data_IF_244552402302
#
_entry.id   IF_244552402302
#
_cell.length_a   1.000
_cell.length_b   1.000
_cell.length_c   1.000
_cell.angle_alpha   90.00
_cell.angle_beta   90.00
_cell.angle_gamma   90.00
#
_symmetry.space_group_name_H-M   'P 1'
#
loop_
_entity.id
_entity.type
_entity.pdbx_description
1 polymer ?
#
# COMPACT_ATOMS: atom_id res chain seq x y z
N UNK A 1 -39.75 -35.89 -21.91
CA UNK A 1 -40.33 -34.99 -21.29
C UNK A 1 -39.40 -34.16 -20.58
N UNK A 2 -39.65 -32.32 -21.02
CA UNK A 2 -38.79 -31.29 -20.43
C UNK A 2 -38.47 -31.10 -18.75
N UNK A 3 -37.67 -30.65 -18.14
CA UNK A 3 -37.24 -29.61 -18.00
C UNK A 3 -36.08 -29.31 -17.03
N UNK A 4 -34.43 -28.86 -17.21
CA UNK A 4 -34.17 -27.57 -17.38
C UNK A 4 -34.09 -26.82 -16.63
N UNK A 5 -33.07 -26.36 -15.49
CA UNK A 5 -31.99 -25.08 -15.30
C UNK A 5 -32.49 -25.54 -13.71
N UNK A 6 -30.86 -24.88 -12.67
CA UNK A 6 -30.23 -23.93 -13.44
C UNK A 6 -28.74 -23.94 -12.42
N UNK A 7 -28.05 -23.34 -13.38
CA UNK A 7 -26.36 -23.01 -12.79
C UNK A 7 -26.25 -21.67 -11.62
N UNK A 8 -25.63 -22.02 -10.92
CA UNK A 8 -25.31 -20.93 -9.82
C UNK A 8 -24.19 -20.01 -10.65
N UNK A 9 -24.50 -19.23 -11.47
CA UNK A 9 -23.54 -17.84 -11.66
C UNK A 9 -23.63 -16.94 -10.44
N UNK A 10 -22.52 -17.05 -10.01
CA UNK A 10 -22.68 -15.92 -8.99
C UNK A 10 -21.81 -13.99 -9.86
N UNK A 11 -22.72 -13.44 -9.88
CA UNK A 11 -23.00 -11.76 -10.61
C UNK A 11 -22.38 -11.31 -9.86
N UNK A 12 -21.38 -11.01 -10.64
CA UNK A 12 -20.51 -9.46 -10.12
C UNK A 12 -21.55 -8.98 -10.09
N UNK A 13 -21.42 -8.19 -9.17
CA UNK A 13 -21.96 -6.97 -8.85
C UNK A 13 -22.09 -5.81 -9.76
N UNK A 14 -23.20 -5.54 -11.00
CA UNK A 14 -23.05 -4.42 -12.02
C UNK A 14 -22.44 -3.31 -11.62
N UNK A 15 -21.29 -2.78 -12.30
CA UNK A 15 -20.73 -1.77 -12.06
C UNK A 15 -22.26 -0.11 -12.10
N UNK A 16 -22.04 0.82 -11.26
CA UNK A 16 -23.17 1.59 -12.05
C UNK A 16 -23.41 2.12 -12.97
N UNK A 17 -23.73 2.08 -14.27
CA UNK A 17 -23.70 2.74 -15.22
C UNK A 17 -23.57 4.27 -15.26
N UNK A 18 -22.26 4.73 -15.04
CA UNK A 18 -21.82 5.64 -14.96
C UNK A 18 -21.58 6.29 -16.46
N UNK A 19 -22.56 7.13 -17.28
CA UNK A 19 -22.57 7.48 -18.28
C UNK A 19 -21.27 8.58 -18.41
N UNK A 20 -20.25 8.86 -19.31
CA UNK A 20 -19.57 9.44 -19.31
C UNK A 20 -19.50 10.70 -19.98
N UNK A 21 -20.44 10.59 -20.11
CA UNK A 21 -20.59 12.29 -21.11
C UNK A 21 -21.74 13.25 -20.15
N UNK A 22 -22.13 12.43 -18.76
CA UNK A 22 -23.57 12.87 -17.91
C UNK A 22 -22.45 12.90 -16.43
N UNK A 23 -21.18 12.19 -16.12
CA UNK A 23 -20.56 11.84 -14.88
C UNK A 23 -20.08 13.63 -14.27
N UNK A 24 -20.27 13.99 -13.12
CA UNK A 24 -20.02 14.75 -12.38
C UNK A 24 -19.32 14.76 -10.98
N UNK A 25 -18.46 15.36 -10.26
CA UNK A 25 -17.90 14.83 -9.36
C UNK A 25 -18.88 15.66 -8.35
N UNK A 26 -19.62 14.67 -6.96
CA UNK A 26 -20.91 15.65 -6.65
C UNK A 26 -20.02 16.00 -5.23
N UNK A 27 -18.38 16.39 -5.19
CA UNK A 27 -17.74 17.18 -3.54
C UNK A 27 -16.34 17.39 -4.52
N UNK A 28 -15.66 18.02 -3.88
CA UNK A 28 -14.33 18.73 -4.57
C UNK A 28 -13.28 17.58 -2.99
N UNK A 29 -11.76 17.58 -3.67
CA UNK A 29 -10.88 17.34 -2.13
C UNK A 29 -10.60 18.19 -1.72
N UNK A 30 -10.20 17.98 -0.41
CA UNK A 30 -9.87 18.91 0.81
C UNK A 30 -8.30 19.78 0.09
N UNK A 31 -7.63 19.02 -0.92
CA UNK A 31 -6.65 19.58 -1.30
C UNK A 31 -6.07 19.52 -2.61
N UNK A 32 -5.43 20.60 -3.33
CA UNK A 32 -5.40 20.35 -5.07
C UNK A 32 -4.54 18.89 -5.14
N UNK A 33 -4.00 18.49 -4.67
CA UNK A 33 -3.13 17.16 -4.93
C UNK A 33 -3.98 16.45 -4.80
N UNK A 34 -5.27 15.74 -4.12
CA UNK A 34 -6.33 15.01 -3.77
C UNK A 34 -7.20 15.11 -4.93
N UNK A 35 -7.41 16.57 -5.12
CA UNK A 35 -7.98 17.14 -6.25
C UNK A 35 -8.24 16.17 -7.65
N UNK A 36 -6.61 17.16 -8.83
CA UNK A 36 -6.08 16.32 -9.20
C UNK A 36 -6.04 15.66 -10.14
N UNK A 37 -5.60 14.47 -8.39
CA UNK A 37 -5.45 12.61 -8.61
C UNK A 37 -6.80 12.10 -8.80
N UNK A 38 -7.38 12.82 -8.32
CA UNK A 38 -8.94 11.64 -8.61
C UNK A 38 -9.55 12.09 -10.00
N UNK A 39 -9.35 13.38 -10.20
CA UNK A 39 -9.54 13.69 -11.80
C UNK A 39 -8.94 13.14 -12.55
N UNK A 40 -7.51 13.17 -12.21
CA UNK A 40 -6.91 12.10 -13.39
C UNK A 40 -7.51 10.25 -13.41
N UNK A 41 -8.24 9.80 -12.45
CA UNK A 41 -8.49 8.48 -11.85
C UNK A 41 -10.09 8.54 -13.20
N UNK A 42 -10.46 9.42 -13.13
CA UNK A 42 -11.84 9.75 -13.84
C UNK A 42 -11.09 10.35 -15.19
N UNK A 43 -10.67 10.67 -15.38
CA UNK A 43 -10.40 10.16 -17.25
C UNK A 43 -9.87 9.60 -17.69
N UNK A 44 -9.02 8.37 -16.82
CA UNK A 44 -9.00 7.25 -17.60
C UNK A 44 -9.94 6.30 -17.48
N UNK A 45 -10.54 6.26 -16.24
CA UNK A 45 -11.92 5.53 -16.14
C UNK A 45 -13.25 5.70 -17.16
N UNK A 46 -13.02 6.90 -17.85
CA UNK A 46 -13.87 7.38 -18.96
C UNK A 46 -13.52 7.54 -19.86
N UNK A 47 -12.18 7.27 -20.43
CA UNK A 47 -11.16 6.75 -21.57
C UNK A 47 -11.29 5.48 -21.79
N UNK A 48 -12.22 5.10 -23.16
CA UNK A 48 -12.07 3.78 -23.39
C UNK A 48 -10.53 3.09 -23.96
N UNK A 49 -9.81 4.05 -23.81
CA UNK A 49 -8.56 3.72 -24.69
C UNK A 49 -7.06 3.53 -24.04
N UNK A 50 -7.44 3.11 -22.38
CA UNK A 50 -7.07 2.46 -21.58
C UNK A 50 -7.22 1.05 -21.42
N UNK A 51 -6.48 0.35 -20.58
CA UNK A 51 -6.69 -1.18 -20.41
C UNK A 51 -6.46 -1.47 -19.30
N UNK A 52 -6.44 -2.77 -18.77
CA UNK A 52 -5.78 -3.51 -17.16
C UNK A 52 -4.60 -4.54 -17.68
N UNK A 53 -3.50 -4.31 -16.95
CA UNK A 53 -2.43 -4.97 -17.22
C UNK A 53 -1.53 -4.78 -16.27
N UNK A 54 -1.19 -5.92 -15.30
CA UNK A 54 0.20 -6.38 -14.41
C UNK A 54 1.08 -6.32 -15.41
N UNK A 55 1.75 -6.54 -16.30
CA UNK A 55 2.94 -6.50 -17.02
C UNK A 55 3.44 -5.28 -17.38
N UNK A 56 2.31 -4.39 -17.80
CA UNK A 56 2.46 -2.90 -18.64
C UNK A 56 1.53 -1.86 -17.70
N UNK A 57 2.56 -1.77 -16.72
CA UNK A 57 2.25 -1.07 -15.17
C UNK A 57 2.78 0.38 -15.35
N UNK A 58 2.85 1.23 -16.71
CA UNK A 58 3.32 2.40 -17.49
C UNK A 58 2.90 3.34 -17.63
N UNK A 59 1.46 3.05 -17.80
CA UNK A 59 0.18 4.36 -18.35
C UNK A 59 0.09 4.44 -19.33
N UNK A 60 0.45 3.69 -19.83
CA UNK A 60 1.17 3.64 -21.62
C UNK A 60 0.36 2.49 -22.56
N UNK A 61 -0.82 2.38 -23.03
CA UNK A 61 -1.75 3.03 -22.17
C UNK A 61 -2.29 2.23 -21.34
N UNK A 62 -1.90 1.10 -20.25
CA UNK A 62 -2.44 0.23 -19.57
C UNK A 62 -2.03 0.12 -18.04
N UNK A 63 -2.86 0.20 -16.55
CA UNK A 63 -2.77 0.16 -15.13
C UNK A 63 -3.01 -1.28 -15.16
N UNK A 64 -2.26 -1.25 -13.86
CA UNK A 64 -2.90 -2.13 -12.77
C UNK A 64 -3.42 -1.26 -11.78
N UNK A 65 -4.42 -1.71 -10.53
CA UNK A 65 -4.63 -0.82 -9.67
C UNK A 65 -3.60 0.03 -8.59
N UNK A 66 -2.31 -0.54 -8.65
CA UNK A 66 -1.68 0.27 -7.79
C UNK A 66 -0.47 1.25 -8.80
N UNK A 67 -0.71 0.88 -10.32
CA UNK A 67 0.02 1.66 -11.30
C UNK A 67 -0.94 3.35 -11.51
N UNK A 68 -2.50 2.92 -11.92
CA UNK A 68 -2.99 4.26 -11.71
C UNK A 68 -3.42 4.80 -10.37
N UNK A 69 -2.86 4.37 -9.43
CA UNK A 69 -3.06 5.50 -7.72
C UNK A 69 -1.59 6.24 -8.19
N UNK A 70 -0.91 5.13 -8.45
CA UNK A 70 0.73 5.87 -8.79
C UNK A 70 0.94 7.04 -9.48
N UNK A 71 0.32 6.95 -10.93
CA UNK A 71 0.35 7.60 -12.21
C UNK A 71 -1.02 9.20 -12.04
N UNK A 72 -1.65 8.84 -11.00
CA UNK A 72 -2.81 9.54 -10.74
C UNK A 72 -2.70 10.97 -9.79
N UNK A 73 -0.88 10.26 -8.84
CA UNK A 73 -0.36 11.36 -7.75
C UNK A 73 0.46 12.03 -8.88
N UNK A 74 1.71 11.21 -9.57
CA UNK A 74 3.01 11.73 -10.15
C UNK A 74 2.56 12.37 -11.36
N UNK A 75 1.67 12.21 -12.28
CA UNK A 75 1.06 12.66 -13.33
C UNK A 75 0.09 13.40 -13.33
N UNK A 76 -0.73 12.93 -12.51
CA UNK A 76 -1.98 13.95 -12.13
C UNK A 76 -1.96 15.29 -11.63
N UNK A 77 -1.21 14.95 -10.39
CA UNK A 77 -1.49 15.95 -9.08
C UNK A 77 -0.03 16.20 -9.72
N UNK A 78 0.87 16.37 -9.93
CA UNK A 78 2.27 16.52 -9.90
C UNK A 78 3.08 16.16 -8.73
N UNK A 79 2.30 15.28 -7.55
CA UNK A 79 3.47 15.55 -6.97
C UNK A 79 4.16 14.07 -6.51
N UNK A 80 5.20 14.39 -5.87
CA UNK A 80 6.61 13.50 -5.99
C UNK A 80 6.54 13.12 -4.98
N UNK A 81 6.27 11.45 -5.26
CA UNK A 81 6.58 10.75 -4.51
C UNK A 81 8.05 9.68 -4.00
N UNK A 82 8.66 9.20 -2.99
CA UNK A 82 9.61 8.79 -2.59
C UNK A 82 10.17 7.56 -3.90
N UNK A 83 8.90 6.87 -4.32
CA UNK A 83 9.06 5.61 -5.47
C UNK A 83 9.43 6.18 -6.59
N UNK A 84 10.78 6.05 -7.27
CA UNK A 84 10.67 6.10 -9.20
C UNK A 84 9.96 5.61 -9.67
N UNK A 85 9.17 4.63 -9.62
CA UNK A 85 8.41 3.45 -10.51
C UNK A 85 6.61 3.13 -9.54
N UNK A 86 6.34 2.97 -10.65
CA UNK A 86 4.67 2.25 -9.86
C UNK A 86 4.80 1.03 -8.72
N UNK A 87 4.36 2.01 -7.89
CA UNK A 87 4.18 1.27 -6.16
C UNK A 87 3.32 -0.42 -6.59
N UNK A 88 3.52 -1.22 -5.67
CA UNK A 88 2.70 -2.16 -5.65
C UNK A 88 1.61 -2.15 -4.55
N UNK A 89 0.04 -2.53 -3.96
CA UNK A 89 -0.43 -2.50 -2.80
C UNK A 89 0.24 -2.21 -1.49
N UNK A 90 1.28 -3.67 -1.36
CA UNK A 90 2.45 -4.01 -0.30
C UNK A 90 3.30 -2.83 -0.42
N UNK A 91 3.37 -1.82 -0.48
CA UNK A 91 4.56 -1.12 -0.71
C UNK A 91 4.00 0.81 -0.57
N UNK A 92 2.79 0.59 -1.03
CA UNK A 92 1.51 2.08 -1.11
C UNK A 92 1.92 2.63 0.61
N UNK A 93 1.68 1.73 1.43
CA UNK A 93 1.87 2.41 2.78
C UNK A 93 3.57 3.13 3.45
N UNK A 94 4.35 2.82 2.96
CA UNK A 94 5.36 3.33 2.59
C UNK A 94 5.27 4.21 2.13
N UNK A 95 5.30 4.55 0.65
CA UNK A 95 5.39 5.12 -0.17
C UNK A 95 4.51 6.44 0.45
N UNK A 96 3.47 6.17 0.39
CA UNK A 96 2.07 7.03 0.82
C UNK A 96 2.52 8.13 1.86
N UNK A 97 2.85 7.45 3.11
CA UNK A 97 3.10 8.02 4.27
C UNK A 97 4.45 9.10 4.25
N UNK A 98 5.43 8.36 3.92
CA UNK A 98 6.50 9.08 3.17
C UNK A 98 6.31 10.70 2.72
N UNK A 99 5.42 10.46 1.58
CA UNK A 99 4.81 11.37 0.60
C UNK A 99 4.07 12.36 1.01
N UNK A 100 3.55 12.51 2.50
CA UNK A 100 2.48 13.61 3.32
C UNK A 100 1.33 12.77 3.27
N UNK A 101 0.99 11.61 3.40
CA UNK A 101 -0.78 11.05 2.96
C UNK A 101 -0.31 10.42 4.93
N UNK A 102 -1.77 10.93 5.27
CA UNK A 102 -2.20 10.46 6.65
C UNK A 102 -2.59 9.07 6.39
N UNK A 103 -2.36 8.37 7.05
CA UNK A 103 -3.05 6.44 7.08
C UNK A 103 -4.05 6.74 8.40
N UNK A 104 -5.47 6.20 7.88
CA UNK A 104 -5.89 5.43 9.14
C UNK A 104 -7.27 4.16 8.21
N UNK A 105 -8.12 4.26 9.44
CA UNK A 105 -8.84 2.93 8.99
C UNK A 105 -10.44 3.21 8.74
N UNK A 106 -11.10 2.99 7.64
CA UNK A 106 -12.61 3.23 7.97
C UNK A 106 -13.12 2.37 7.83
N UNK A 107 -14.56 2.09 7.75
CA UNK A 107 -15.31 0.83 7.80
C UNK A 107 -15.40 -0.13 6.96
N UNK A 108 -15.14 -0.05 5.66
CA UNK A 108 -15.00 -0.96 4.48
C UNK A 108 -16.47 -0.72 3.71
N UNK A 109 -17.39 -0.28 4.08
CA UNK A 109 -18.58 0.04 3.83
C UNK A 109 -19.30 0.98 2.66
N UNK A 110 -19.13 0.98 1.60
CA UNK A 110 -19.23 2.07 0.69
C UNK A 110 -20.56 2.79 0.67
N UNK A 111 -21.34 2.18 1.49
CA UNK A 111 -22.82 3.76 2.38
C UNK A 111 -22.21 4.56 2.96
N UNK A 112 -21.05 4.01 4.17
CA UNK A 112 -20.65 4.94 4.69
C UNK A 112 -19.41 6.36 4.02
N UNK A 113 -19.03 5.81 3.08
CA UNK A 113 -17.93 6.03 2.03
C UNK A 113 -18.05 7.65 2.00
N UNK A 114 -19.51 8.81 2.14
CA UNK A 114 -19.57 10.08 2.26
C UNK A 114 -19.36 10.59 3.68
N UNK A 115 -19.63 9.84 4.37
CA UNK A 115 -19.29 10.41 5.68
C UNK A 115 -17.84 10.12 6.36
N UNK A 116 -17.10 9.05 5.67
CA UNK A 116 -15.82 8.74 6.23
C UNK A 116 -14.61 9.25 5.33
N UNK A 117 -14.88 9.22 4.02
CA UNK A 117 -14.51 9.71 3.03
C UNK A 117 -14.21 10.74 2.71
N UNK A 118 -12.99 11.62 1.95
CA UNK A 118 -12.72 12.65 1.17
C UNK A 118 -12.52 12.22 -0.17
N UNK A 119 -13.02 12.92 -1.00
CA UNK A 119 -12.31 12.79 -2.81
C UNK A 119 -10.72 12.85 -2.69
N UNK A 120 -10.67 12.33 -3.59
CA UNK A 120 -9.20 11.88 -3.60
C UNK A 120 -8.22 11.11 -2.58
N UNK A 121 -8.92 10.50 -1.33
CA UNK A 121 -8.49 9.39 -0.58
C UNK A 121 -8.08 7.57 -1.26
N UNK A 122 -7.26 7.68 -1.14
CA UNK A 122 -6.85 5.99 -1.45
C UNK A 122 -6.77 4.76 -0.61
N UNK A 123 -7.73 3.93 -0.99
CA UNK A 123 -8.35 3.28 -0.21
C UNK A 123 -7.36 1.69 -0.59
N UNK A 124 -6.99 1.00 0.31
CA UNK A 124 -6.44 -0.24 -0.03
C UNK A 124 -6.47 -1.01 0.81
N UNK A 125 -6.42 -2.48 0.21
CA UNK A 125 -6.44 -3.66 1.10
C UNK A 125 -4.70 -4.18 0.25
N UNK A 126 -3.91 -3.67 1.35
CA UNK A 126 -2.16 -4.24 0.94
C UNK A 126 -2.21 -5.48 0.37
N UNK A 127 -2.68 -6.46 0.68
CA UNK A 127 -2.93 -8.01 0.51
C UNK A 127 -3.14 -8.19 -1.44
N UNK A 128 -4.22 -7.54 -1.66
CA UNK A 128 -5.13 -7.89 -3.15
C UNK A 128 -5.42 -6.86 -3.75
N UNK A 129 -5.82 -5.48 -3.25
CA UNK A 129 -6.35 -4.07 -4.23
C UNK A 129 -6.17 -3.04 -3.72
N UNK A 130 -6.09 -2.00 -4.55
CA UNK A 130 -6.12 -0.64 -4.21
C UNK A 130 -7.26 0.11 -5.29
N UNK A 131 -8.00 1.32 -4.64
CA UNK A 131 -8.77 2.18 -5.43
C UNK A 131 -9.06 3.65 -4.89
N UNK A 132 -9.08 4.42 -5.79
CA UNK A 132 -9.65 6.26 -5.03
C UNK A 132 -11.21 6.29 -5.53
N UNK A 133 -10.77 7.20 -4.03
CA UNK A 133 -12.57 7.63 -3.58
C UNK A 133 -12.78 8.75 -4.20
N UNK A 134 -14.04 8.97 -4.80
CA UNK A 134 -13.96 9.98 -6.32
C UNK A 134 -15.08 10.84 -5.52
N UNK A 135 -15.77 10.63 -4.42
CA UNK A 135 -17.06 11.75 -3.58
C UNK A 135 -18.34 11.22 -3.99
N UNK A 136 -19.42 11.12 -3.40
CA UNK A 136 -20.36 11.00 -3.15
C UNK A 136 -20.86 9.06 -3.04
N UNK A 137 -19.77 8.58 -2.60
CA UNK A 137 -20.02 7.03 -2.29
C UNK A 137 -19.42 6.48 -3.79
N UNK A 138 -18.70 7.11 -4.86
CA UNK A 138 -18.37 6.74 -5.76
C UNK A 138 -16.71 6.51 -5.82
N UNK A 139 -15.76 5.08 -6.18
CA UNK A 139 -14.80 4.47 -6.45
C UNK A 139 -13.87 4.56 -7.81
N UNK A 140 -12.98 4.91 -8.41
CA UNK A 140 -12.29 4.65 -9.17
C UNK A 140 -11.18 3.81 -9.37
N UNK A 141 -10.99 2.72 -10.09
CA UNK A 141 -10.08 1.63 -9.65
C UNK A 141 -9.63 0.78 -11.20
N UNK A 142 -8.68 0.58 -11.10
CA UNK A 142 -8.14 -0.67 -12.18
C UNK A 142 -8.25 -2.03 -11.89
N UNK A 143 -9.24 -2.31 -11.88
CA UNK A 143 -10.04 -4.34 -11.12
C UNK A 143 -9.02 -5.12 -11.89
N UNK A 144 -9.56 -5.48 -13.03
CA UNK A 144 -8.91 -6.49 -13.14
C UNK A 144 -8.82 -6.96 -15.11
N UNK A 145 -8.35 -7.66 -16.19
CA UNK A 145 -8.48 -7.76 -17.58
C UNK A 145 -9.67 -8.84 -17.71
N UNK A 146 -9.96 -8.36 -18.76
CA UNK A 146 -11.26 -9.66 -19.29
C UNK A 146 -10.91 -9.58 -20.62
N UNK A 147 -11.55 -11.03 -21.43
CA UNK A 147 -12.03 -12.29 -20.70
C UNK A 147 -10.50 -12.86 -19.83
N UNK A 148 -9.14 -12.24 -19.95
CA UNK A 148 -8.25 -13.01 -19.33
C UNK A 148 -7.14 -12.15 -18.13
N UNK A 149 -7.76 -12.77 -17.00
CA UNK A 149 -6.85 -13.02 -15.47
C UNK A 149 -6.23 -11.15 -15.38
N UNK A 150 -4.84 -11.54 -15.82
CA UNK A 150 -4.08 -10.31 -15.35
C UNK A 150 -2.90 -9.15 -16.48
N UNK A 151 -3.72 -10.17 -17.59
CA UNK A 151 -3.33 -9.64 -19.11
C UNK A 151 -4.13 -9.91 -20.05
N UNK A 152 -5.06 -8.91 -20.51
CA UNK A 152 -5.33 -9.41 -22.30
C UNK A 152 -4.20 -8.14 -22.97
N UNK A 153 -4.17 -8.84 -24.35
CA UNK A 153 -2.78 -8.81 -25.07
C UNK A 153 -2.80 -7.93 -25.73
N UNK A 154 -4.26 -6.79 -25.33
CA UNK A 154 -4.22 -5.52 -26.62
C UNK A 154 -4.54 -4.46 -25.72
N UNK A 155 -3.03 -3.45 -25.83
CA UNK A 155 -3.51 -2.25 -25.16
C UNK A 155 -4.44 -1.06 -25.41
N UNK A 156 -5.21 -1.36 -24.54
CA UNK A 156 -5.89 0.06 -24.99
C UNK A 156 -7.59 -0.58 -24.68
N UNK A 157 -7.83 -1.33 -24.08
CA UNK A 157 -9.65 -2.85 -23.83
C UNK A 157 -10.29 -2.63 -22.56
N UNK A 158 -10.29 -1.15 -22.37
CA UNK A 158 -11.15 -0.66 -20.90
C UNK A 158 -12.55 -1.42 -20.68
N UNK A 159 -13.21 -1.97 -22.06
CA UNK A 159 -14.67 -3.07 -21.95
C UNK A 159 -15.59 -1.68 -21.67
N UNK A 160 -16.54 -2.24 -21.26
CA UNK A 160 -17.87 -2.12 -20.69
C UNK A 160 -18.76 -2.62 -20.09
N UNK A 161 -19.90 -2.19 -18.86
CA UNK A 161 -20.28 -2.77 -18.22
C UNK A 161 -19.70 -4.57 -17.25
N UNK A 162 -20.26 -5.29 -17.82
CA UNK A 162 -19.57 -6.58 -16.94
C UNK A 162 -17.66 -7.02 -17.52
N UNK A 163 -17.59 -6.47 -18.47
CA UNK A 163 -16.30 -6.26 -19.00
C UNK A 163 -15.39 -4.62 -18.49
N UNK A 164 -15.87 -4.55 -17.99
CA UNK A 164 -15.52 -3.19 -17.79
C UNK A 164 -13.85 -3.27 -16.86
N UNK A 165 -12.80 -2.99 -17.17
CA UNK A 165 -11.53 -3.21 -16.29
C UNK A 165 -10.51 -2.25 -16.00
N UNK A 166 -11.37 -0.70 -15.68
CA UNK A 166 -11.18 0.45 -15.01
C UNK A 166 -12.14 1.23 -15.17
N UNK A 167 -12.34 1.72 -14.19
CA UNK A 167 -13.54 2.12 -14.20
C UNK A 167 -14.79 2.62 -12.89
N UNK A 168 -15.66 3.46 -12.82
CA UNK A 168 -15.88 4.15 -11.36
C UNK A 168 -17.56 3.50 -10.96
N UNK A 169 -17.42 3.20 -9.93
CA UNK A 169 -18.96 2.59 -9.02
C UNK A 169 -18.92 2.53 -7.57
N UNK A 170 -19.95 2.40 -7.49
CA UNK A 170 -20.79 2.25 -6.06
C UNK A 170 -20.13 0.86 -5.09
N UNK A 171 -19.28 -0.31 -5.82
CA UNK A 171 -19.50 -1.50 -5.53
C UNK A 171 -17.56 -1.57 -5.23
N UNK A 172 -17.09 -1.41 -3.54
CA UNK A 172 -15.40 -1.41 -3.70
C UNK A 172 -15.33 -3.23 -3.64
N UNK A 173 -13.76 -3.58 -4.16
CA UNK A 173 -13.50 -4.97 -3.89
C UNK A 173 -13.45 -4.81 -2.37
N UNK A 174 -13.92 -5.85 -1.79
CA UNK A 174 -14.03 -6.28 -0.90
C UNK A 174 -12.69 -5.92 0.51
N UNK A 175 -12.33 -6.01 1.61
CA UNK A 175 -11.53 -5.36 2.16
C UNK A 175 -10.78 -4.26 2.16
N UNK A 176 -10.89 -3.28 1.38
CA UNK A 176 -10.35 -2.42 1.12
C UNK A 176 -10.55 -1.11 2.65
N UNK A 177 -9.90 -1.58 3.39
CA UNK A 177 -10.40 -1.10 4.83
C UNK A 177 -9.11 0.15 5.47
N UNK A 178 -7.91 0.22 4.68
CA UNK A 178 -7.15 1.27 5.28
C UNK A 178 -7.29 2.21 4.12
N UNK A 179 -6.86 3.17 4.59
CA UNK A 179 -6.96 4.80 3.89
C UNK A 179 -6.55 5.46 3.65
N UNK A 180 -6.06 6.42 2.72
CA UNK A 180 -4.25 7.32 2.61
C UNK A 180 -4.84 8.43 2.39
N UNK A 181 -5.01 9.61 3.28
CA UNK A 181 -5.59 11.30 2.78
C UNK A 181 -4.30 11.91 2.80
N UNK A 182 -3.98 12.44 1.98
CA UNK A 182 -3.02 13.60 1.43
C UNK A 182 -3.12 14.72 2.82
N UNK A 183 -2.63 15.13 3.30
CA UNK A 183 -2.91 16.56 4.37
C UNK A 183 -2.54 17.61 3.91
N UNK A 184 -1.59 17.73 3.45
CA UNK A 184 -0.94 19.07 2.80
C UNK A 184 0.43 19.59 3.36
N UNK A 185 1.09 18.58 4.04
CA UNK A 185 2.78 18.91 4.51
C UNK A 185 3.24 18.57 3.51
N UNK A 186 3.56 19.69 2.79
CA UNK A 186 4.24 19.71 1.51
C UNK A 186 6.07 19.40 1.97
N UNK A 187 6.70 18.22 1.32
CA UNK A 187 7.95 17.37 1.73
C UNK A 187 8.62 18.99 1.70
N UNK A 188 9.22 19.56 2.19
CA UNK A 188 10.17 20.78 2.41
C UNK A 188 11.12 20.35 1.70
N UNK A 189 11.42 21.52 0.30
CA UNK A 189 11.89 21.52 -0.35
C UNK A 189 14.06 21.45 0.05
N UNK A 190 14.69 20.93 -0.10
CA UNK A 190 15.95 21.34 0.36
C UNK A 190 16.53 22.49 -0.48
N UNK A 191 15.81 23.78 0.52
CA UNK A 191 16.45 25.32 0.09
C UNK A 191 17.38 25.08 0.64
N UNK A 192 19.10 25.18 -0.70
CA UNK A 192 20.30 25.69 -0.48
C UNK A 192 20.05 27.06 0.08
N UNK A 193 20.84 27.48 1.54
CA UNK A 193 21.00 28.81 1.83
C UNK A 193 22.35 29.41 1.29
N UNK A 194 22.04 30.15 -0.16
CA UNK A 194 23.12 31.19 -0.47
C UNK A 194 22.83 32.46 0.29
N UNK A 195 23.82 33.16 0.79
CA UNK A 195 23.54 33.74 1.95
C UNK A 195 22.85 35.38 1.72
N UNK A 196 22.71 36.44 2.57
CA UNK A 196 22.19 37.78 3.11
C UNK A 196 21.29 37.98 4.02
N UNK A 197 22.55 38.57 4.64
CA UNK A 197 21.86 39.30 6.16
C UNK A 197 20.49 40.10 6.08
N UNK A 198 19.73 40.26 7.00
CA UNK A 198 19.47 41.49 8.19
C UNK A 198 18.69 40.85 9.20
N UNK A 199 19.09 41.75 10.14
CA UNK A 199 18.76 41.67 12.04
C UNK A 199 17.06 42.01 12.38
N UNK A 200 16.34 41.48 12.88
CA UNK A 200 16.17 41.99 14.46
C UNK A 200 16.05 41.67 15.25
N UNK A 201 16.36 41.32 16.85
CA UNK A 201 15.90 40.86 18.20
C UNK A 201 14.57 41.08 18.88
N UNK A 202 14.06 40.66 19.59
CA UNK A 202 13.54 40.95 20.37
C UNK A 202 13.34 39.54 21.65
N UNK A 203 14.15 39.93 22.95
CA UNK A 203 13.76 38.40 24.13
C UNK A 203 13.04 39.05 24.88
N UNK A 204 12.77 37.62 25.45
CA UNK A 204 12.06 37.61 27.35
C UNK A 204 12.36 36.41 27.72
N UNK A 205 12.61 36.50 29.24
CA UNK A 205 13.25 35.41 29.99
C UNK A 205 12.81 35.16 30.99
N UNK A 206 13.17 33.81 31.47
CA UNK A 206 13.30 33.32 32.87
C UNK A 206 11.95 32.44 32.75
N UNK A 207 12.03 31.01 33.17
CA UNK A 207 12.93 30.72 35.03
C UNK A 207 12.71 29.14 34.60
N UNK A 208 13.94 28.42 35.06
CA UNK A 208 13.83 26.91 35.69
C UNK A 208 12.73 26.44 36.66
N UNK A 209 12.22 25.50 37.11
CA UNK A 209 11.97 24.37 38.10
C UNK A 209 11.89 22.69 37.68
N UNK A 210 12.85 22.05 38.43
CA UNK A 210 12.84 20.56 38.10
C UNK A 210 11.78 20.36 38.99
N UNK A 211 11.01 19.26 38.75
CA UNK A 211 11.11 17.99 39.75
C UNK A 211 10.08 16.87 38.64
N UNK A 212 10.11 15.78 39.20
CA UNK A 212 10.32 14.31 38.61
C UNK A 212 9.30 13.15 38.30
N UNK A 213 8.77 13.13 37.21
CA UNK A 213 7.71 12.08 37.25
C UNK A 213 6.30 12.10 36.16
N UNK A 214 6.63 11.62 35.41
CA UNK A 214 4.95 11.12 34.95
C UNK A 214 5.73 10.32 33.33
N UNK A 215 5.22 9.16 32.83
CA UNK A 215 5.16 8.27 31.83
C UNK A 215 5.62 9.29 30.46
N UNK A 216 6.04 9.67 29.54
CA UNK A 216 6.32 9.82 27.91
C UNK A 216 6.48 8.50 27.25
N UNK A 217 4.43 8.69 26.65
CA UNK A 217 4.67 7.39 25.58
C UNK A 217 5.09 8.47 24.50
N UNK A 218 6.06 9.12 23.89
CA UNK A 218 6.11 9.20 22.55
C UNK A 218 7.60 9.08 22.23
N UNK A 219 8.17 7.41 22.46
CA UNK A 219 8.65 6.90 21.29
C UNK A 219 8.62 5.75 20.60
N UNK A 220 7.75 5.80 19.56
CA UNK A 220 7.94 4.95 18.51
C UNK A 220 7.40 5.33 17.21
N UNK A 221 7.82 6.22 16.95
CA UNK A 221 7.85 7.44 15.63
C UNK A 221 8.65 7.71 14.80
N UNK A 222 10.08 7.09 15.69
CA UNK A 222 11.55 7.51 15.09
C UNK A 222 11.86 6.23 14.77
N UNK A 223 12.75 5.47 13.45
CA UNK A 223 13.54 4.45 12.72
C UNK A 223 12.00 3.60 12.08
N UNK A 224 11.35 4.60 11.41
CA UNK A 224 11.32 3.69 9.96
C UNK A 224 12.01 4.26 8.81
N UNK A 225 13.29 3.50 8.57
CA UNK A 225 14.18 4.33 7.34
C UNK A 225 13.44 4.56 6.04
N UNK A 226 13.67 6.03 5.53
CA UNK A 226 13.03 6.04 4.17
C UNK A 226 13.64 5.21 3.22
N UNK A 227 14.57 4.37 3.20
CA UNK A 227 14.86 3.22 2.22
C UNK A 227 15.98 2.53 2.60
N UNK A 228 14.90 0.81 2.21
CA UNK A 228 14.85 -0.38 2.73
C UNK A 228 16.02 -0.89 1.74
N UNK A 229 16.15 -0.27 0.50
CA UNK A 229 17.29 -1.16 -0.09
C UNK A 229 18.95 -1.56 0.87
N UNK A 230 19.14 -2.69 0.77
CA UNK A 230 20.77 -2.68 1.86
C UNK A 230 20.06 -2.83 3.29
N UNK A 231 19.27 -2.58 3.69
CA UNK A 231 18.82 -2.22 4.72
C UNK A 231 19.61 -3.30 5.81
N UNK A 232 20.03 -2.28 7.25
CA UNK A 232 20.97 -2.85 7.99
C UNK A 232 19.12 -3.89 8.60
N UNK A 233 20.35 -4.72 9.53
CA UNK A 233 19.34 -5.97 10.49
C UNK A 233 18.40 -5.09 11.33
N UNK A 234 18.78 -3.89 11.77
CA UNK A 234 18.33 -3.15 12.83
C UNK A 234 16.83 -2.21 12.55
N UNK A 235 17.47 -1.92 11.24
CA UNK A 235 16.59 -1.16 10.26
C UNK A 235 15.59 -2.25 9.59
N UNK A 236 16.03 -3.13 8.95
CA UNK A 236 14.83 -4.13 8.73
C UNK A 236 13.66 -5.08 9.55
N UNK A 237 14.47 -5.02 11.14
CA UNK A 237 13.73 -5.16 12.28
C UNK A 237 12.63 -3.96 13.45
N UNK A 238 13.05 -2.75 13.06
CA UNK A 238 12.17 -1.59 13.14
C UNK A 238 10.90 -1.22 11.92
N UNK A 239 11.17 -1.76 10.93
CA UNK A 239 9.89 -2.12 9.70
C UNK A 239 9.31 -3.01 9.78
N UNK A 240 9.48 -4.13 10.13
CA UNK A 240 8.98 -5.24 10.42
C UNK A 240 8.28 -5.29 11.70
N UNK A 241 9.03 -4.51 12.39
CA UNK A 241 7.93 -3.92 13.90
C UNK A 241 6.65 -3.34 14.04
N UNK A 242 7.08 -2.12 12.92
CA UNK A 242 5.67 -1.33 12.50
C UNK A 242 4.80 -1.89 11.65
N UNK A 243 5.13 -3.03 10.81
CA UNK A 243 4.03 -3.87 9.72
C UNK A 243 3.03 -4.19 10.88
N UNK A 244 3.68 -5.56 12.23
CA UNK A 244 2.57 -5.97 12.90
C UNK A 244 1.36 -5.67 13.11
N UNK A 245 1.17 -4.38 13.30
CA UNK A 245 -0.25 -4.44 13.66
C UNK A 245 -1.12 -4.07 12.48
N UNK A 246 -0.61 -4.26 11.02
CA UNK A 246 -1.33 -4.17 9.97
C UNK A 246 -1.72 -6.04 9.50
N UNK A 247 -1.38 -7.20 10.26
CA UNK A 247 -1.52 -7.93 10.33
C UNK A 247 -2.50 -9.06 11.25
N UNK A 248 -2.70 -7.94 12.57
CA UNK A 248 -3.40 -8.39 13.49
C UNK A 248 -2.68 -8.74 14.94
N UNK A 249 -1.52 -8.15 14.80
CA UNK A 249 -0.23 -8.86 15.50
C UNK A 249 0.53 -7.74 16.69
N UNK A 250 0.44 -7.82 17.63
CA UNK A 250 0.77 -6.89 18.82
C UNK A 250 2.80 -6.78 18.27
N UNK A 251 2.96 -5.75 19.21
CA UNK A 251 4.41 -5.45 18.88
C UNK A 251 5.23 -5.31 20.20
N UNK A 252 4.49 -6.76 21.08
CA UNK A 252 5.27 -6.94 22.11
C UNK A 252 7.00 -7.50 21.39
N UNK A 253 7.84 -7.80 22.14
CA UNK A 253 9.23 -8.07 21.91
C UNK A 253 9.48 -9.21 22.57
N UNK A 254 8.61 -9.40 24.06
CA UNK A 254 9.08 -10.34 24.96
C UNK A 254 8.92 -12.03 23.81
N UNK A 255 9.49 -13.34 24.64
CA UNK A 255 9.55 -14.38 23.72
C UNK A 255 8.00 -14.95 23.28
N UNK A 256 6.92 -14.29 24.14
CA UNK A 256 5.97 -14.84 23.85
C UNK A 256 4.55 -13.45 22.96
N UNK A 257 5.53 -12.39 22.73
CA UNK A 257 4.88 -11.63 22.03
C UNK A 257 5.07 -11.67 20.63
N UNK A 258 4.17 -11.83 19.55
CA UNK A 258 4.02 -11.81 18.38
C UNK A 258 5.25 -11.68 17.38
N UNK A 259 5.59 -9.92 17.73
CA UNK A 259 6.96 -9.40 17.23
C UNK A 259 8.26 -10.00 17.87
N UNK A 260 7.88 -10.72 19.18
CA UNK A 260 9.31 -11.15 19.69
C UNK A 260 9.72 -12.54 19.02
N UNK A 261 8.65 -13.47 18.92
CA UNK A 261 8.15 -14.72 18.36
C UNK A 261 9.18 -14.36 16.73
N UNK A 262 8.71 -13.17 15.97
CA UNK A 262 9.00 -12.96 14.36
C UNK A 262 10.75 -12.81 14.40
N UNK A 263 11.44 -11.88 15.77
CA UNK A 263 12.97 -11.71 15.95
C UNK A 263 13.65 -13.17 15.55
N UNK A 264 12.86 -14.10 17.12
CA UNK A 264 13.55 -15.30 16.92
C UNK A 264 13.36 -15.89 15.59
N UNK A 265 12.43 -16.16 15.08
CA UNK A 265 12.13 -16.88 13.65
C UNK A 265 13.79 -16.36 12.56
N UNK A 266 13.25 -14.69 12.40
CA UNK A 266 14.16 -14.50 11.43
C UNK A 266 15.76 -13.88 11.62
N UNK A 267 15.94 -14.67 12.91
CA UNK A 267 17.24 -14.69 13.96
C UNK A 267 17.92 -15.60 13.29
N UNK A 268 17.16 -16.66 13.29
CA UNK A 268 17.87 -17.80 13.25
C UNK A 268 17.62 -18.56 11.56
N UNK A 269 17.00 -17.75 10.74
CA UNK A 269 16.67 -17.80 9.31
C UNK A 269 18.19 -17.29 8.89
N UNK A 270 18.43 -16.01 8.97
CA UNK A 270 19.16 -15.15 8.36
C UNK A 270 20.24 -13.59 9.01
N UNK A 271 19.70 -13.95 10.45
CA UNK A 271 20.01 -13.05 11.02
C UNK A 271 19.37 -11.04 10.83
N UNK A 272 18.14 -11.13 9.77
CA UNK A 272 17.78 -10.66 9.39
C UNK A 272 18.63 -9.52 8.19
N UNK A 273 19.70 -10.79 7.69
CA UNK A 273 20.40 -10.16 6.27
C UNK A 273 19.51 -10.25 4.60
N UNK A 274 19.28 -8.88 4.68
CA UNK A 274 18.49 -9.05 2.90
C UNK A 274 19.48 -9.25 2.10
N UNK A 275 20.91 -10.06 2.30
CA UNK A 275 21.69 -10.84 0.83
C UNK A 275 22.17 -12.31 1.94
N UNK A 276 21.03 -12.55 2.40
CA UNK A 276 21.22 -13.70 3.24
C UNK A 276 21.02 -14.69 2.34
N UNK A 277 21.90 -15.84 1.63
CA UNK A 277 22.00 -16.89 0.19
C UNK A 277 22.36 -18.17 1.21
N UNK A 278 21.61 -18.95 1.09
CA UNK A 278 22.17 -20.64 1.37
C UNK A 278 22.80 -20.83 0.26
N UNK A 279 24.03 -21.06 -0.15
CA UNK A 279 24.55 -21.72 -1.54
C UNK A 279 24.02 -23.00 -1.99
N UNK A 280 23.49 -23.74 -0.88
CA UNK A 280 23.07 -25.59 -1.09
C UNK A 280 21.67 -25.44 -0.95
N UNK A 281 21.17 -24.18 -1.36
CA UNK A 281 19.62 -24.25 -1.77
C UNK A 281 19.00 -23.25 -2.26
N UNK A 282 17.91 -23.21 -2.85
CA UNK A 282 17.46 -21.63 -3.36
C UNK A 282 16.99 -20.54 -2.35
N UNK A 283 17.14 -21.23 -1.01
CA UNK A 283 16.95 -20.27 0.21
C UNK A 283 17.11 -18.97 -0.09
N UNK A 284 16.58 -17.96 -0.08
CA UNK A 284 17.12 -16.12 -0.21
C UNK A 284 16.34 -15.02 0.68
N UNK A 285 17.12 -14.37 1.22
CA UNK A 285 16.81 -12.96 1.89
C UNK A 285 16.42 -13.10 3.45
N UNK A 286 15.97 -12.26 4.00
CA UNK A 286 15.47 -12.35 5.59
C UNK A 286 14.38 -13.68 5.94
N UNK A 287 13.36 -13.92 5.12
CA UNK A 287 12.72 -15.00 5.57
C UNK A 287 13.33 -16.21 5.40
N UNK A 288 14.26 -16.37 4.27
CA UNK A 288 14.79 -17.22 3.85
C UNK A 288 13.79 -18.03 2.98
N UNK A 289 13.11 -17.34 1.97
CA UNK A 289 12.19 -17.33 0.88
C UNK A 289 12.41 -18.96 0.11
N UNK A 290 12.10 -20.13 -0.35
CA UNK A 290 12.63 -21.38 -1.21
C UNK A 290 11.49 -21.49 -2.18
N UNK A 291 11.53 -21.21 -3.32
CA UNK A 291 12.83 -20.01 -3.85
C UNK A 291 12.68 -18.94 -3.65
N UNK A 292 14.06 -18.06 -3.26
CA UNK A 292 13.38 -16.31 -2.98
C UNK A 292 13.06 -15.98 -4.48
N UNK A 293 12.64 -16.22 -5.12
CA UNK A 293 12.01 -15.55 -6.46
C UNK A 293 10.72 -15.66 -6.35
N UNK A 294 9.92 -16.07 -5.05
CA UNK A 294 8.60 -15.92 -4.66
C UNK A 294 8.18 -14.45 -4.35
N UNK A 295 9.54 -13.93 -3.76
CA UNK A 295 9.61 -12.46 -3.42
C UNK A 295 9.41 -11.57 -4.28
N UNK A 296 9.33 -11.92 -5.87
CA UNK A 296 8.79 -10.72 -6.63
C UNK A 296 7.44 -11.26 -6.98
N UNK A 297 6.59 -11.55 -6.22
CA UNK A 297 5.08 -11.53 -5.95
C UNK A 297 4.67 -9.98 -5.57
N UNK A 298 5.98 -9.93 -4.93
CA UNK A 298 5.96 -8.50 -3.52
C UNK A 298 6.26 -6.78 -4.60
N UNK A 299 7.74 -6.97 -5.05
CA UNK A 299 8.21 -6.63 -5.91
C UNK A 299 9.48 -6.99 -6.56
N UNK A 300 9.47 -6.52 -7.97
CA UNK A 300 10.85 -6.61 -8.80
C UNK A 300 12.43 -6.63 -7.64
N UNK A 301 12.48 -5.74 -6.84
CA UNK A 301 13.30 -5.20 -6.51
C UNK A 301 13.83 -6.14 -5.22
N UNK A 302 13.23 -7.10 -5.03
CA UNK A 302 13.31 -8.25 -3.97
C UNK A 302 14.64 -9.00 -3.11
N UNK A 303 15.31 -8.69 -4.24
CA UNK A 303 16.69 -9.46 -4.19
C UNK A 303 17.65 -8.34 -3.15
N UNK A 304 17.23 -7.21 -3.56
CA UNK A 304 18.20 -6.23 -2.55
C UNK A 304 17.40 -5.40 -1.97
N UNK A 305 16.01 -5.45 -1.63
CA UNK A 305 14.71 -4.50 -0.77
C UNK A 305 14.41 -5.29 0.23
N UNK A 306 15.12 -4.67 1.38
CA UNK A 306 14.97 -5.71 2.98
C UNK A 306 13.15 -5.80 3.06
N UNK A 307 12.63 -4.26 2.64
CA UNK A 307 10.77 -3.86 2.84
C UNK A 307 10.22 -5.31 1.84
N UNK A 308 10.57 -5.04 1.16
CA UNK A 308 10.21 -6.41 -0.33
C UNK A 308 10.19 -7.59 0.49
N UNK A 309 11.22 -7.60 0.86
CA UNK A 309 11.54 -9.45 1.36
C UNK A 309 10.67 -9.49 2.70
N UNK A 310 10.59 -8.69 3.60
CA UNK A 310 9.72 -8.59 5.02
C UNK A 310 8.47 -8.29 4.47
N UNK A 311 7.65 -7.68 3.82
CA UNK A 311 5.79 -7.75 3.46
C UNK A 311 6.16 -9.68 2.93
N UNK A 312 6.76 -9.47 2.04
CA UNK A 312 6.51 -10.84 1.77
C UNK A 312 6.63 -12.16 2.80
N UNK A 313 7.32 -12.12 3.94
CA UNK A 313 7.85 -12.79 4.74
C UNK A 313 6.35 -12.86 6.01
N UNK A 314 5.89 -11.63 5.99
CA UNK A 314 4.74 -11.20 7.07
C UNK A 314 3.58 -11.89 6.31
N UNK A 315 3.58 -12.05 5.27
CA UNK A 315 2.31 -12.63 4.11
C UNK A 315 2.33 -13.93 4.10
N UNK A 316 3.65 -14.58 4.29
CA UNK A 316 4.14 -15.96 3.50
C UNK A 316 3.27 -16.37 5.58
N UNK A 317 4.18 -16.02 6.41
CA UNK A 317 3.61 -15.96 7.96
C UNK A 317 1.83 -16.41 8.15
N UNK A 318 1.30 -14.69 7.91
CA UNK A 318 -0.12 -14.49 8.43
C UNK A 318 -1.03 -15.89 7.57
N UNK A 319 -0.67 -16.28 5.99
CA UNK A 319 -1.36 -17.19 5.02
C UNK A 319 -1.19 -18.96 5.99
N UNK A 320 -0.32 -19.19 5.79
CA UNK A 320 0.28 -20.19 6.25
C UNK A 320 0.52 -20.93 8.01
N UNK A 321 1.00 -19.49 8.74
CA UNK A 321 0.72 -19.88 9.93
C UNK A 321 -0.37 -19.19 11.21
N UNK A 322 -0.65 -18.22 10.44
CA UNK A 322 -1.87 -17.52 10.87
C UNK A 322 -0.82 -16.31 12.23
N UNK A 323 -0.24 -16.49 12.60
CA UNK A 323 1.06 -15.48 13.38
C UNK A 323 2.31 -16.08 13.88
N UNK A 324 2.86 -14.91 13.81
CA UNK A 324 4.43 -15.32 14.52
C UNK A 324 4.76 -16.16 15.24
N UNK A 325 4.17 -16.15 16.36
CA UNK A 325 4.52 -17.19 16.98
C UNK A 325 3.58 -19.04 17.07
N UNK A 326 2.81 -18.69 16.07
CA UNK A 326 2.58 -20.03 15.40
C UNK A 326 3.66 -21.01 14.59
N UNK A 327 4.13 -19.63 13.71
CA UNK A 327 5.15 -19.95 12.94
C UNK A 327 6.92 -20.74 13.36
N UNK A 328 6.92 -20.17 14.90
CA UNK A 328 7.54 -20.22 15.55
C UNK A 328 7.83 -21.70 16.22
N UNK A 329 6.93 -22.34 16.48
CA UNK A 329 6.45 -23.14 17.22
C UNK A 329 6.25 -24.55 16.09
N UNK A 330 5.59 -24.11 14.75
CA UNK A 330 6.00 -25.12 14.07
C UNK A 330 7.44 -25.37 13.26
N UNK A 331 8.48 -24.14 13.52
CA UNK A 331 9.74 -24.37 13.42
C UNK A 331 10.87 -25.13 14.36
N UNK A 332 10.09 -24.57 15.72
CA UNK A 332 11.45 -25.32 16.81
C UNK A 332 10.46 -27.15 16.72
N UNK A 333 9.72 -27.53 15.98
CA UNK A 333 9.67 -29.30 15.92
C UNK A 333 10.00 -29.97 14.47
N UNK A 334 9.84 -28.99 12.87
CA UNK A 334 10.26 -28.82 11.90
C UNK A 334 11.93 -28.82 11.24
N UNK A 335 12.44 -27.55 11.90
CA UNK A 335 13.32 -26.56 11.62
C UNK A 335 13.33 -25.96 10.43
N UNK A 336 11.76 -25.59 9.67
CA UNK A 336 11.37 -24.82 8.63
C UNK A 336 10.23 -24.23 8.87
N UNK A 337 10.15 -23.12 8.21
CA UNK A 337 8.44 -22.62 8.26
C UNK A 337 8.03 -21.95 6.96
#
# INVERSE_FOLDING_TARGET
>A
MCQDSTGSTTSVAAVADINPATYKPSETAPTDVAEKAAQFVEKVALDNTHGYSQARRNGSPDYDCSSLVYYSITQGAGHALTAKTAFSTHSMYQVLTSSGYEHFTWSGKWKNAPQELKRGDIIVNASTHTETYLGGGLFGGARHATPSGIEDGRPGDQGTGGDEEIGISKAISGGLTDVYRYTGQENATPTNPTGGSAVTAASMTGCSTQETGSGDTTAVSAIVPENLTHASPADARAYAKSLMPHYGWNTDDSDSGEFGCLVWLWNHESGWRWNADNPTSDAYGIPQSLPGSKMASVASDWKDNAGTQIVWGLTYIKGRYKTPCSAKAFWLSHHWY
#
